data_IF_328662225415
#
_entry.id   IF_328662225415
#
_cell.length_a   1.000
_cell.length_b   1.000
_cell.length_c   1.000
_cell.angle_alpha   90.00
_cell.angle_beta   90.00
_cell.angle_gamma   90.00
#
_symmetry.space_group_name_H-M   'P 1'
#
loop_
_entity.id
_entity.type
_entity.pdbx_description
1 polymer ?
#
# COMPACT_ATOMS: atom_id res chain seq x y z
N UNK A 1 20.96 7.98 -28.25
CA UNK A 1 20.61 7.65 -26.72
C UNK A 1 19.27 8.59 -26.41
N UNK A 2 18.03 7.38 -26.37
CA UNK A 2 16.92 8.36 -26.14
C UNK A 2 17.10 9.03 -24.99
N UNK A 3 16.71 10.05 -24.62
CA UNK A 3 16.22 10.81 -23.38
C UNK A 3 15.33 9.89 -23.19
N UNK A 4 15.16 8.90 -22.07
CA UNK A 4 14.04 8.33 -21.48
C UNK A 4 13.41 9.34 -20.43
N UNK A 5 12.42 10.04 -20.73
CA UNK A 5 11.52 10.73 -19.95
C UNK A 5 10.63 9.89 -18.94
N UNK A 6 11.51 9.91 -17.84
CA UNK A 6 10.68 9.26 -16.82
C UNK A 6 9.98 10.12 -15.32
N UNK A 7 10.13 11.47 -15.47
CA UNK A 7 9.82 12.52 -14.85
C UNK A 7 8.32 12.82 -15.39
N UNK A 8 7.56 11.94 -15.39
CA UNK A 8 6.05 12.40 -15.87
C UNK A 8 5.33 13.13 -14.86
N UNK A 9 3.96 13.33 -14.45
CA UNK A 9 3.32 13.32 -13.54
C UNK A 9 2.35 11.72 -13.82
N UNK A 10 2.83 11.21 -12.59
CA UNK A 10 2.63 9.87 -12.12
C UNK A 10 2.37 9.82 -11.01
N UNK A 11 1.64 8.44 -10.29
CA UNK A 11 0.89 8.18 -9.58
C UNK A 11 0.64 6.64 -9.04
N UNK A 12 1.26 5.84 -7.99
CA UNK A 12 0.79 4.92 -8.05
C UNK A 12 -0.56 4.71 -7.49
N UNK A 13 -2.21 3.73 -8.03
CA UNK A 13 -2.91 3.70 -7.67
C UNK A 13 -2.98 2.47 -6.82
N UNK A 14 -2.97 2.93 -5.30
CA UNK A 14 -3.32 1.14 -4.54
C UNK A 14 -4.82 0.49 -4.94
N UNK A 15 -4.98 -0.26 -4.34
CA UNK A 15 -6.31 -0.90 -4.41
C UNK A 15 -6.28 -2.01 -3.77
N UNK A 16 -6.80 -2.31 -2.20
CA UNK A 16 -6.90 -3.42 -1.17
C UNK A 16 -8.60 -3.67 -1.59
N UNK A 17 -8.78 -4.89 -1.53
CA UNK A 17 -10.01 -5.51 -2.04
C UNK A 17 -10.16 -7.11 -1.23
N UNK A 18 -11.03 -7.73 -1.00
CA UNK A 18 -11.36 -9.34 -0.48
C UNK A 18 -10.90 -10.17 -1.90
N UNK A 19 -10.39 -11.23 -1.28
CA UNK A 19 -10.24 -12.41 -2.56
C UNK A 19 -11.12 -12.87 -3.44
N UNK A 20 -10.67 -12.71 -4.72
CA UNK A 20 -11.11 -12.85 -6.01
C UNK A 20 -11.64 -11.87 -6.21
N UNK A 21 -11.47 -10.66 -6.09
CA UNK A 21 -11.75 -8.65 -6.61
C UNK A 21 -11.02 -8.54 -7.80
N UNK A 22 -9.64 -8.57 -7.55
CA UNK A 22 -9.01 -8.30 -8.36
C UNK A 22 -9.10 -8.30 -9.74
N UNK A 23 -9.46 -9.34 -10.20
CA UNK A 23 -9.82 -9.44 -12.00
C UNK A 23 -10.55 -8.58 -12.18
N UNK A 24 -12.19 -8.45 -11.18
CA UNK A 24 -12.71 -7.27 -11.79
C UNK A 24 -12.61 -6.00 -11.81
N UNK A 25 -11.85 -5.99 -10.29
CA UNK A 25 -11.11 -4.74 -10.34
C UNK A 25 -10.22 -4.15 -11.39
N UNK A 26 -9.14 -4.68 -11.78
CA UNK A 26 -8.53 -4.81 -13.38
C UNK A 26 -9.67 -4.38 -14.47
N UNK A 27 -10.16 -5.29 -14.84
CA UNK A 27 -10.98 -5.18 -15.67
C UNK A 27 -11.93 -3.50 -15.61
N UNK A 28 -12.50 -3.17 -14.75
CA UNK A 28 -13.00 -1.68 -14.57
C UNK A 28 -12.05 -0.94 -14.62
N UNK A 29 -10.87 -0.87 -13.98
CA UNK A 29 -9.82 0.22 -14.41
C UNK A 29 -9.37 0.22 -15.91
N UNK A 30 -9.12 -0.78 -16.18
CA UNK A 30 -8.82 -0.80 -17.38
C UNK A 30 -9.74 0.22 -18.85
N UNK A 31 -11.15 0.21 -18.05
CA UNK A 31 -11.97 1.47 -19.29
C UNK A 31 -12.02 2.18 -18.88
N UNK A 32 -11.57 2.75 -17.63
CA UNK A 32 -10.84 4.22 -17.31
C UNK A 32 -9.48 4.75 -17.50
N UNK A 33 -8.48 4.17 -18.62
CA UNK A 33 -7.42 4.07 -18.91
C UNK A 33 -6.40 3.22 -18.68
N UNK A 34 -6.17 2.51 -17.11
CA UNK A 34 -5.30 1.91 -16.52
C UNK A 34 -5.18 0.65 -17.58
N UNK A 35 -3.82 0.40 -17.76
CA UNK A 35 -3.17 -0.76 -18.80
C UNK A 35 -2.66 -1.50 -17.82
N UNK A 36 -2.35 -1.60 -16.91
CA UNK A 36 -1.93 -2.78 -16.16
C UNK A 36 -1.97 -2.95 -14.71
N UNK A 37 -1.80 -3.61 -14.19
CA UNK A 37 -1.40 -4.09 -12.59
C UNK A 37 -0.57 -5.21 -11.90
N UNK A 38 -0.14 -5.14 -11.12
CA UNK A 38 0.36 -5.94 -10.35
C UNK A 38 -0.82 -6.60 -8.96
N UNK A 39 -0.83 -8.00 -8.47
CA UNK A 39 -1.38 -8.36 -7.67
C UNK A 39 -0.59 -8.78 -6.64
N UNK A 40 -0.79 -8.02 -5.40
CA UNK A 40 0.08 -9.30 -4.25
C UNK A 40 -1.22 -9.42 -3.36
N UNK A 41 -0.86 -10.83 -2.69
CA UNK A 41 -1.76 -11.52 -1.85
C UNK A 41 -1.52 -10.71 -0.43
N UNK A 42 -2.39 -10.80 0.50
CA UNK A 42 -2.23 -10.47 1.93
C UNK A 42 -3.25 -10.54 2.95
N UNK A 43 -3.04 -10.15 3.78
CA UNK A 43 -4.03 -10.25 5.05
C UNK A 43 -4.65 -9.03 5.51
N UNK A 44 -5.91 -8.35 5.65
CA UNK A 44 -5.86 -7.49 6.16
C UNK A 44 -6.64 -7.87 8.20
N UNK A 45 -6.29 -6.76 9.29
CA UNK A 45 -5.86 -6.69 10.39
C UNK A 45 -7.25 -6.33 11.11
N UNK A 46 -8.35 -5.64 10.17
CA UNK A 46 -9.46 -4.92 11.39
C UNK A 46 -10.29 -6.07 11.41
N UNK A 47 -10.65 -6.38 12.57
CA UNK A 47 -11.57 -6.78 13.71
C UNK A 47 -12.66 -6.98 12.76
N UNK A 48 -13.29 -8.04 12.36
CA UNK A 48 -15.01 -8.24 11.68
C UNK A 48 -15.11 -9.07 12.50
N UNK A 49 -16.56 -8.33 13.25
CA UNK A 49 -17.43 -9.07 14.59
C UNK A 49 -17.90 -10.46 13.85
N UNK A 50 -18.16 -10.51 12.57
CA UNK A 50 -19.03 -11.62 12.07
C UNK A 50 -17.78 -12.83 12.15
N UNK A 51 -16.29 -12.23 11.41
CA UNK A 51 -15.54 -13.38 11.20
C UNK A 51 -15.01 -13.99 12.42
N UNK A 52 -14.93 -13.24 13.25
CA UNK A 52 -14.84 -13.81 15.03
C UNK A 52 -15.57 -14.32 15.52
N UNK A 53 -16.98 -14.74 15.00
CA UNK A 53 -18.05 -15.19 15.54
C UNK A 53 -17.86 -16.97 14.74
N UNK A 54 -17.17 -17.04 13.71
CA UNK A 54 -17.01 -18.49 13.29
C UNK A 54 -15.56 -18.64 12.96
N UNK A 55 -14.35 -18.20 14.00
CA UNK A 55 -13.22 -18.07 14.72
C UNK A 55 -12.18 -18.20 13.08
N UNK A 56 -13.01 -17.21 12.15
CA UNK A 56 -11.58 -16.87 11.55
C UNK A 56 -11.11 -15.37 11.52
N UNK A 57 -9.72 -15.41 12.42
CA UNK A 57 -8.97 -13.96 12.47
C UNK A 57 -8.71 -13.33 11.55
N UNK A 58 -8.49 -13.89 10.14
CA UNK A 58 -7.59 -12.83 9.14
C UNK A 58 -8.60 -13.20 8.16
N UNK A 59 -8.35 -11.86 7.29
CA UNK A 59 -9.45 -11.74 6.31
C UNK A 59 -8.81 -11.40 5.05
N UNK A 60 -8.24 -12.60 4.21
CA UNK A 60 -8.05 -12.83 2.96
C UNK A 60 -8.00 -11.23 1.90
N UNK A 61 -6.68 -10.75 1.83
CA UNK A 61 -7.23 -9.49 0.70
C UNK A 61 -6.03 -9.49 -0.32
N UNK A 62 -6.46 -8.39 -1.49
CA UNK A 62 -5.90 -8.77 -2.77
C UNK A 62 -5.53 -7.18 -2.84
N UNK A 63 -3.88 -6.95 -2.82
CA UNK A 63 -3.44 -5.56 -2.72
C UNK A 63 -3.22 -5.43 -4.45
N UNK A 64 -3.87 -4.60 -5.02
CA UNK A 64 -3.02 -3.87 -6.38
C UNK A 64 -2.99 -2.97 -6.45
N UNK A 65 -1.60 -2.69 -7.12
CA UNK A 65 -0.87 -1.36 -8.13
C UNK A 65 -0.70 -1.17 -9.44
N UNK A 66 -1.03 0.17 -9.89
CA UNK A 66 -1.40 0.26 -10.92
C UNK A 66 -0.34 1.16 -11.04
N UNK A 67 0.02 1.78 -12.33
CA UNK A 67 0.59 3.20 -12.53
C UNK A 67 -0.27 3.95 -13.39
N UNK A 68 -0.05 4.94 -13.40
CA UNK A 68 -1.05 5.78 -14.25
C UNK A 68 -0.69 7.73 -14.41
N UNK A 69 -0.87 8.49 -14.93
CA UNK A 69 -1.01 10.29 -14.59
C UNK A 69 -1.83 10.12 -13.39
N UNK A 70 -1.95 11.73 -12.82
CA UNK A 70 -3.12 11.99 -11.96
C UNK A 70 -4.31 11.90 -12.40
N UNK A 71 -4.64 12.46 -13.52
CA UNK A 71 -5.84 12.66 -14.18
C UNK A 71 -6.50 10.84 -14.49
N UNK A 72 -5.96 10.37 -14.84
CA UNK A 72 -6.20 8.24 -15.17
C UNK A 72 -6.54 8.07 -13.56
N UNK A 73 -5.56 7.86 -12.93
CA UNK A 73 -5.99 8.07 -11.39
C UNK A 73 -6.76 7.82 -10.63
N UNK A 74 -7.46 9.55 -10.62
CA UNK A 74 -8.72 9.80 -10.16
C UNK A 74 -9.76 9.27 -11.18
N UNK A 75 -9.98 9.13 -12.23
CA UNK A 75 -11.08 8.77 -12.80
C UNK A 75 -11.02 7.36 -12.64
N UNK A 76 -10.48 6.40 -12.82
CA UNK A 76 -10.12 5.16 -12.15
C UNK A 76 -10.94 4.98 -10.94
N UNK A 77 -10.26 5.23 -9.85
CA UNK A 77 -10.46 5.57 -8.48
C UNK A 77 -11.75 5.43 -8.21
N UNK A 78 -12.65 6.96 -8.51
CA UNK A 78 -13.71 7.24 -8.66
C UNK A 78 -14.62 5.96 -9.44
N UNK A 79 -14.21 5.68 -10.41
CA UNK A 79 -15.42 5.15 -11.25
C UNK A 79 -15.28 2.91 -10.40
N UNK A 80 -13.78 2.99 -9.81
CA UNK A 80 -13.68 1.80 -8.62
C UNK A 80 -15.01 1.86 -7.44
N UNK A 81 -14.21 3.03 -7.12
CA UNK A 81 -15.34 3.66 -5.66
C UNK A 81 -16.74 3.74 -6.03
N UNK A 82 -17.44 3.84 -6.82
CA UNK A 82 -18.89 3.96 -7.81
C UNK A 82 -19.33 2.34 -7.49
N UNK A 83 -18.70 1.60 -8.81
CA UNK A 83 -18.40 0.43 -8.98
C UNK A 83 -18.84 -0.36 -7.83
N UNK A 84 -17.97 -0.73 -7.26
CA UNK A 84 -17.93 -1.77 -6.09
C UNK A 84 -18.34 -1.05 -4.66
N UNK A 85 -18.51 -0.09 -4.18
CA UNK A 85 -19.40 0.39 -3.14
C UNK A 85 -18.22 0.84 -2.37
N UNK A 86 -17.35 1.21 -2.72
CA UNK A 86 -16.09 1.39 -1.42
C UNK A 86 -16.99 2.19 -0.33
N UNK A 87 -17.28 2.99 -0.28
CA UNK A 87 -17.94 3.66 0.49
C UNK A 87 -18.81 3.09 1.71
N UNK A 88 -19.38 1.29 1.34
CA UNK A 88 -19.85 0.29 1.99
C UNK A 88 -18.30 -0.50 2.81
N UNK A 89 -19.09 -0.19 4.63
CA UNK A 89 -17.73 -1.32 5.05
C UNK A 89 -17.23 -2.55 4.26
N UNK A 90 -16.36 -2.66 4.35
CA UNK A 90 -15.49 -4.06 3.96
C UNK A 90 -15.94 -4.75 1.92
N UNK A 91 -15.95 -3.36 1.78
CA UNK A 91 -15.75 -3.59 0.16
C UNK A 91 -14.74 -3.37 -0.46
N UNK A 92 -13.48 -2.76 0.35
CA UNK A 92 -12.40 -2.65 -0.12
C UNK A 92 -11.64 -0.65 0.07
N UNK A 93 -10.56 -0.80 -0.24
CA UNK A 93 -10.13 0.59 0.20
C UNK A 93 -9.09 1.01 -1.26
N UNK A 94 -9.32 2.22 -1.89
CA UNK A 94 -8.27 2.46 -2.83
C UNK A 94 -7.48 3.89 -2.33
N UNK A 95 -6.48 4.23 -2.69
CA UNK A 95 -5.87 5.41 -2.23
C UNK A 95 -4.54 5.38 -3.56
N UNK A 96 -4.30 6.74 -3.33
CA UNK A 96 -3.07 6.96 -4.78
C UNK A 96 -2.04 7.64 -4.04
N UNK A 97 -0.59 7.14 -4.37
CA UNK A 97 0.19 7.57 -3.74
C UNK A 97 1.43 8.82 -5.35
N UNK A 98 2.20 9.63 -5.08
CA UNK A 98 2.31 10.73 -6.26
C UNK A 98 4.09 9.78 -6.34
N UNK A 99 4.09 9.76 -7.51
CA UNK A 99 6.00 9.34 -7.78
C UNK A 99 6.46 10.28 -8.52
N UNK A 100 7.33 10.84 -8.01
CA UNK A 100 8.84 11.47 -9.03
C UNK A 100 9.32 10.91 -10.00
N UNK A 101 8.89 9.41 -10.77
CA UNK A 101 8.85 9.15 -11.98
C UNK A 101 8.59 7.37 -11.96
N UNK A 102 8.08 7.05 -13.16
CA UNK A 102 8.03 5.98 -13.41
C UNK A 102 8.53 5.81 -14.82
N UNK A 103 9.45 4.59 -14.49
CA UNK A 103 10.00 3.65 -16.11
C UNK A 103 9.17 2.35 -16.43
N UNK A 104 9.63 1.88 -17.85
CA UNK A 104 8.77 0.27 -17.53
C UNK A 104 7.64 0.59 -18.11
N UNK A 105 6.40 0.87 -18.74
CA UNK A 105 5.53 1.22 -19.39
C UNK A 105 5.21 2.37 -20.56
N UNK A 106 4.80 1.53 -21.74
CA UNK A 106 4.53 2.43 -22.92
C UNK A 106 3.67 3.35 -22.73
N UNK A 107 2.86 3.31 -21.52
CA UNK A 107 1.83 4.44 -21.09
C UNK A 107 2.20 5.89 -20.57
N UNK A 108 3.72 6.01 -20.77
CA UNK A 108 4.24 7.22 -20.03
C UNK A 108 4.40 8.41 -20.86
N UNK A 109 4.71 7.90 -22.39
CA UNK A 109 4.85 8.62 -23.89
C UNK A 109 3.87 9.60 -23.66
N UNK A 110 2.39 9.06 -23.04
CA UNK A 110 1.32 10.06 -23.24
C UNK A 110 1.06 10.44 -22.01
N UNK A 111 1.68 10.43 -20.79
CA UNK A 111 1.32 11.70 -19.69
C UNK A 111 1.78 12.67 -19.58
N UNK A 112 1.30 13.91 -19.00
CA UNK A 112 1.52 14.74 -19.19
C UNK A 112 3.04 15.60 -17.84
N UNK A 113 3.55 16.55 -18.51
CA UNK A 113 4.53 17.29 -17.72
C UNK A 113 3.94 16.92 -16.30
N UNK A 114 5.43 16.79 -14.90
CA UNK A 114 4.37 17.28 -13.79
C UNK A 114 4.00 18.33 -13.82
N UNK A 115 3.50 18.92 -12.83
CA UNK A 115 2.80 20.54 -12.58
C UNK A 115 4.31 21.31 -12.17
N UNK A 116 4.37 22.16 -12.83
CA UNK A 116 5.79 23.11 -12.38
C UNK A 116 5.96 23.69 -11.05
N UNK A 117 4.84 23.52 -10.12
CA UNK A 117 4.59 23.52 -8.64
C UNK A 117 4.35 22.30 -7.84
N UNK A 118 5.37 21.52 -7.70
CA UNK A 118 5.63 20.60 -6.97
C UNK A 118 5.39 20.76 -5.23
N UNK A 119 5.01 21.82 -4.59
CA UNK A 119 4.80 21.81 -3.63
C UNK A 119 3.71 20.75 -3.38
N UNK A 120 4.30 19.80 -2.33
CA UNK A 120 3.23 19.23 -2.08
C UNK A 120 2.50 19.59 -1.03
N UNK A 121 1.41 19.97 -1.62
CA UNK A 121 0.16 20.17 -0.82
C UNK A 121 -0.28 19.55 0.29
N UNK A 122 -0.16 20.10 1.75
CA UNK A 122 -0.38 18.62 2.86
C UNK A 122 -1.09 17.97 3.04
N UNK A 123 -1.03 16.71 2.50
CA UNK A 123 -1.85 15.29 2.50
C UNK A 123 -2.82 14.87 4.13
N UNK A 124 -4.04 14.78 3.97
CA UNK A 124 -4.50 14.76 5.02
C UNK A 124 -4.17 13.14 5.55
N UNK A 125 -3.73 11.77 4.73
CA UNK A 125 -3.24 10.94 4.56
C UNK A 125 -2.09 11.00 4.96
N UNK A 126 -1.46 9.92 5.39
CA UNK A 126 -0.05 8.94 4.83
C UNK A 126 -0.40 7.57 4.96
N UNK A 127 0.21 6.76 3.85
CA UNK A 127 0.72 5.23 4.31
C UNK A 127 1.97 5.39 4.38
N UNK A 128 1.56 4.26 5.76
CA UNK A 128 2.88 4.35 6.71
C UNK A 128 2.89 2.19 6.12
N UNK A 129 4.27 2.52 5.73
CA UNK A 129 5.13 1.01 5.34
C UNK A 129 6.04 0.62 6.65
N UNK A 130 5.85 -0.69 6.97
CA UNK A 130 6.56 -1.15 7.83
C UNK A 130 6.83 -2.51 7.18
N UNK A 131 8.62 -2.65 6.87
CA UNK A 131 9.26 -4.15 6.58
C UNK A 131 9.90 -4.90 7.42
N UNK A 132 9.06 -5.88 7.84
CA UNK A 132 9.79 -6.01 9.41
C UNK A 132 9.98 -8.23 8.70
N UNK A 133 11.22 -8.78 9.84
CA UNK A 133 11.09 -9.94 9.47
C UNK A 133 9.74 -10.96 9.69
N UNK A 134 9.38 -11.60 9.45
CA UNK A 134 8.51 -13.01 8.98
C UNK A 134 8.26 -12.93 10.16
N UNK A 135 6.50 -13.39 10.33
CA UNK A 135 5.96 -13.37 12.11
C UNK A 135 6.26 -11.73 12.69
N UNK A 136 6.37 -11.16 12.97
CA UNK A 136 6.94 -9.74 13.44
C UNK A 136 5.84 -8.58 13.14
N UNK A 137 5.10 -8.76 11.88
CA UNK A 137 3.86 -8.07 11.45
C UNK A 137 3.24 -7.53 12.59
N UNK A 138 2.47 -8.73 13.79
CA UNK A 138 1.71 -8.79 14.15
C UNK A 138 2.38 -7.46 15.41
N UNK A 139 3.43 -7.12 16.05
CA UNK A 139 4.04 -6.58 16.88
C UNK A 139 3.83 -5.16 16.02
N UNK A 140 4.09 -5.01 14.84
CA UNK A 140 4.05 -3.64 13.93
C UNK A 140 2.06 -3.19 14.08
N UNK A 141 1.37 -4.23 13.98
CA UNK A 141 -0.12 -3.94 13.95
C UNK A 141 -0.62 -3.28 15.24
N UNK A 142 -0.13 -4.20 16.53
CA UNK A 142 -0.30 -4.16 17.95
C UNK A 142 0.11 -2.74 18.29
N UNK A 143 1.94 -2.13 17.87
CA UNK A 143 1.94 -0.78 18.59
C UNK A 143 1.47 0.19 17.71
N UNK A 144 0.99 0.07 16.35
CA UNK A 144 -0.05 0.73 15.40
C UNK A 144 -1.53 1.23 16.55
N UNK A 145 -2.04 -0.07 16.55
CA UNK A 145 -2.93 0.25 17.47
C UNK A 145 -2.91 1.01 19.10
N UNK A 146 -2.24 0.46 19.37
CA UNK A 146 -2.29 1.17 20.59
C UNK A 146 -1.81 2.89 20.80
N UNK A 147 -1.38 3.65 19.34
CA UNK A 147 -1.05 4.50 18.72
C UNK A 147 -2.61 5.50 18.12
N UNK A 148 -3.70 4.55 18.19
CA UNK A 148 -5.01 5.38 17.38
C UNK A 148 -5.02 4.42 15.85
N UNK A 149 -4.25 3.85 15.61
CA UNK A 149 -4.52 2.57 14.10
C UNK A 149 -5.34 1.90 13.96
N UNK A 150 -6.21 2.05 13.02
CA UNK A 150 -7.26 1.03 12.87
C UNK A 150 -6.87 -0.23 12.51
N UNK A 151 -5.63 -0.32 12.06
CA UNK A 151 -5.19 -1.92 11.35
C UNK A 151 -4.65 -1.55 10.38
N UNK A 152 -4.35 -2.74 9.23
CA UNK A 152 -3.50 -2.50 8.29
C UNK A 152 -3.84 -3.64 7.05
N UNK A 153 -3.08 -3.60 6.10
CA UNK A 153 -2.69 -5.00 5.07
C UNK A 153 -1.81 -5.62 5.54
N UNK A 154 -1.37 -6.66 5.73
CA UNK A 154 0.13 -7.91 5.66
C UNK A 154 0.27 -8.33 4.40
N UNK A 155 1.46 -8.14 3.82
CA UNK A 155 1.46 -8.77 2.61
C UNK A 155 2.64 -9.65 2.90
N UNK A 156 3.08 -10.52 2.56
CA UNK A 156 4.14 -11.33 2.61
C UNK A 156 5.26 -10.95 1.36
N UNK A 157 6.50 -10.91 1.88
CA UNK A 157 7.67 -10.48 0.63
C UNK A 157 8.59 -11.16 1.17
N UNK A 158 10.07 -10.84 0.39
CA UNK A 158 10.94 -11.63 0.15
C UNK A 158 12.55 -10.09 0.50
N UNK A 159 13.23 -10.91 1.32
CA UNK A 159 14.38 -9.47 0.95
C UNK A 159 15.90 -10.21 1.15
N UNK A 160 16.69 -9.33 0.99
CA UNK A 160 17.92 -9.48 0.81
C UNK A 160 18.89 -8.13 1.83
N UNK A 161 18.85 -8.03 3.03
CA UNK A 161 19.21 -7.44 4.23
C UNK A 161 20.76 -7.70 3.51
N UNK A 162 21.68 -6.93 3.94
CA UNK A 162 23.69 -6.81 3.47
C UNK A 162 23.67 -8.04 4.43
N UNK A 163 23.37 -8.47 5.27
CA UNK A 163 23.92 -9.52 6.42
C UNK A 163 23.53 -11.26 5.82
N UNK A 164 22.74 -11.28 5.08
CA UNK A 164 22.47 -12.32 4.40
C UNK A 164 22.67 -13.12 3.14
N UNK A 165 23.93 -13.63 2.89
CA UNK A 165 23.74 -14.11 1.56
C UNK A 165 24.55 -15.47 2.52
N UNK A 166 23.66 -16.05 3.74
CA UNK A 166 23.92 -17.72 3.87
C UNK A 166 23.88 -18.66 3.01
N UNK A 167 24.79 -19.15 2.64
CA UNK A 167 24.39 -20.41 1.23
C UNK A 167 24.73 -21.27 1.87
N UNK A 168 23.27 -21.77 2.22
CA UNK A 168 22.82 -23.27 2.41
C UNK A 168 23.20 -24.26 0.90
N UNK A 169 23.96 -24.92 1.24
CA UNK A 169 23.98 -26.08 0.38
C UNK A 169 24.24 -25.39 -1.47
N UNK A 170 25.07 -24.18 -0.88
CA UNK A 170 25.06 -23.75 -2.35
C UNK A 170 24.26 -22.80 -3.06
N UNK A 171 23.21 -22.75 -2.01
CA UNK A 171 21.95 -21.78 -3.10
C UNK A 171 21.65 -20.51 -2.04
N UNK A 172 21.72 -19.17 -2.97
CA UNK A 172 20.99 -18.17 -2.27
C UNK A 172 19.51 -18.58 -1.64
N UNK A 173 19.57 -18.30 0.00
CA UNK A 173 18.31 -18.08 0.80
C UNK A 173 18.41 -16.45 1.06
N UNK A 174 16.45 -15.61 0.69
CA UNK A 174 16.41 -14.95 0.64
C UNK A 174 15.23 -15.30 2.19
N UNK A 175 15.46 -14.38 2.98
CA UNK A 175 14.36 -14.50 4.01
C UNK A 175 13.19 -13.85 3.40
N UNK A 176 11.96 -14.66 4.20
CA UNK A 176 10.56 -14.18 4.21
C UNK A 176 10.41 -12.80 5.01
N UNK A 177 10.04 -11.98 4.48
CA UNK A 177 9.62 -10.70 5.25
C UNK A 177 7.88 -10.04 5.50
N UNK A 178 7.59 -9.83 6.25
CA UNK A 178 6.23 -8.93 6.13
C UNK A 178 6.04 -7.85 5.77
N UNK A 179 5.49 -7.41 4.72
CA UNK A 179 5.02 -5.81 4.89
C UNK A 179 3.89 -5.46 5.29
N UNK A 180 3.44 -4.59 5.99
CA UNK A 180 2.22 -3.91 6.80
C UNK A 180 2.25 -2.39 6.11
N UNK A 181 1.49 -2.65 5.38
CA UNK A 181 0.78 -1.25 5.16
C UNK A 181 -0.64 -0.65 5.85
N UNK A 182 -0.37 1.04 6.00
CA UNK A 182 -0.99 1.19 7.46
C UNK A 182 -1.82 2.64 6.49
N UNK A 183 -2.68 3.15 6.47
CA UNK A 183 -3.42 4.16 5.84
C UNK A 183 -3.82 5.07 7.50
N UNK A 184 -3.02 6.11 7.59
CA UNK A 184 -3.30 7.32 9.00
C UNK A 184 -3.82 8.71 8.61
N UNK A 185 -4.46 8.91 9.37
CA UNK A 185 -4.23 10.72 9.23
C UNK A 185 -2.94 11.03 9.09
N UNK A 186 -2.64 12.27 8.57
CA UNK A 186 -1.44 12.87 8.47
C UNK A 186 -0.92 13.47 9.73
N UNK A 187 -2.08 13.96 10.96
CA UNK A 187 -2.28 14.60 12.20
C UNK A 187 -1.41 13.41 12.89
N UNK A 188 -1.71 12.26 12.73
CA UNK A 188 -1.98 11.02 13.56
C UNK A 188 -0.71 10.03 13.34
N UNK A 189 0.08 9.97 12.29
CA UNK A 189 0.64 9.26 11.82
C UNK A 189 2.06 9.35 12.48
N UNK A 190 2.48 10.75 12.91
CA UNK A 190 4.06 10.26 13.65
C UNK A 190 3.60 10.03 14.83
N UNK A 191 2.45 9.62 15.58
CA UNK A 191 2.47 9.46 17.05
C UNK A 191 2.58 7.32 16.46
N UNK A 192 1.70 7.42 15.51
CA UNK A 192 2.26 5.83 14.78
C UNK A 192 3.31 5.14 14.89
N UNK A 193 3.71 5.99 14.04
CA UNK A 193 5.47 6.12 13.52
C UNK A 193 6.14 5.72 14.66
N UNK A 194 6.52 6.87 15.91
CA UNK A 194 7.20 6.59 16.86
C UNK A 194 6.39 5.07 17.90
N UNK A 195 5.57 5.08 17.78
CA UNK A 195 4.86 3.69 18.40
C UNK A 195 5.42 2.48 17.42
N UNK A 196 5.33 2.34 16.60
CA UNK A 196 6.38 1.31 15.98
C UNK A 196 7.35 0.97 16.24
N UNK A 197 7.86 2.53 15.93
CA UNK A 197 9.61 2.28 16.26
C UNK A 197 10.16 1.35 17.81
N UNK A 198 9.65 2.28 18.58
CA UNK A 198 10.22 2.00 20.34
C UNK A 198 9.68 0.81 20.31
N UNK A 199 8.30 0.21 19.76
CA UNK A 199 8.02 -1.41 19.85
C UNK A 199 9.23 -2.43 19.34
N UNK A 200 9.61 -2.29 18.75
CA UNK A 200 10.64 -3.09 17.42
C UNK A 200 12.03 -2.97 17.67
N UNK A 201 12.05 -1.60 18.39
CA UNK A 201 13.60 -1.04 18.00
C UNK A 201 14.21 -1.25 16.44
N UNK A 202 13.36 -0.08 15.74
CA UNK A 202 13.93 0.01 14.32
C UNK A 202 15.27 0.73 14.17
N UNK A 203 15.57 1.64 15.39
CA UNK A 203 17.26 1.70 14.95
C UNK A 203 18.15 0.98 15.37
N UNK A 204 17.81 -0.28 15.60
CA UNK A 204 18.45 -1.20 15.65
C UNK A 204 18.63 -1.93 14.32
N UNK A 205 19.87 -2.76 13.58
CA UNK A 205 20.54 -3.18 12.55
C UNK A 205 19.41 -4.15 12.92
N UNK A 206 19.35 -4.58 11.31
CA UNK A 206 18.11 -5.60 10.63
C UNK A 206 16.74 -5.79 11.96
N UNK A 207 16.06 -4.34 12.53
CA UNK A 207 14.72 -4.68 13.15
C UNK A 207 13.83 -4.54 12.41
N UNK A 208 14.21 -3.66 11.01
CA UNK A 208 12.86 -3.54 10.28
C UNK A 208 13.59 -2.12 9.55
N UNK A 209 12.12 -1.94 8.45
CA UNK A 209 12.19 -0.60 8.14
C UNK A 209 11.06 0.09 8.08
N UNK A 210 10.80 1.31 8.25
CA UNK A 210 10.23 2.40 8.30
C UNK A 210 9.70 3.21 7.35
N UNK A 211 8.70 3.63 6.48
CA UNK A 211 9.24 4.58 5.55
C UNK A 211 7.39 5.11 5.78
N UNK A 212 7.05 6.30 4.92
CA UNK A 212 6.27 7.77 5.33
C UNK A 212 6.14 8.07 4.08
N UNK A 213 4.76 7.67 3.26
CA UNK A 213 4.72 8.31 1.94
C UNK A 213 3.19 9.35 1.66
N UNK A 214 3.42 9.86 1.29
CA UNK A 214 1.76 11.03 0.96
C UNK A 214 0.65 10.38 0.34
N UNK A 215 -0.65 10.62 1.12
CA UNK A 215 -1.69 9.67 -0.16
C UNK A 215 -2.15 10.66 -0.67
N UNK A 216 -2.38 11.12 -2.00
CA UNK A 216 -3.19 12.45 -2.70
C UNK A 216 -4.43 12.34 -2.92
N UNK A 217 -5.17 11.00 -2.56
CA UNK A 217 -6.26 10.64 -2.45
C UNK A 217 -6.99 9.24 -1.91
N UNK A 218 -7.69 9.22 -1.53
CA UNK A 218 -8.09 7.76 -0.47
C UNK A 218 -9.89 7.74 -0.68
N UNK A 219 -10.24 6.55 -0.89
CA UNK A 219 -11.67 6.35 -0.70
C UNK A 219 -12.02 4.96 -0.03
N UNK A 220 -13.07 4.62 0.12
CA UNK A 220 -13.38 3.52 1.15
C UNK A 220 -12.66 3.22 2.30
N UNK A 221 -12.45 4.56 3.15
CA UNK A 221 -11.83 4.37 4.66
C UNK A 221 -13.38 4.56 5.04
N UNK A 222 -13.42 3.93 6.16
CA UNK A 222 -14.76 4.48 6.64
C UNK A 222 -13.95 4.41 8.36
N UNK A 223 -14.87 6.02 8.40
CA UNK A 223 -15.09 6.38 9.62
C UNK A 223 -15.47 6.14 10.86
N UNK A 224 -15.61 4.89 11.21
CA UNK A 224 -16.67 4.69 12.17
C UNK A 224 -16.84 5.61 13.22
N UNK A 225 -18.45 5.78 13.76
CA UNK A 225 -18.52 6.73 14.99
C UNK A 225 -18.46 5.43 16.10
#
# INVERSE_FOLDING_TARGET
>A
MLEKDWHKDAVLLYVVVNDQMASKVIAEAKKHGIRGATVMLGRGTIKNKWLNAIGVVDSRKEVLIMGADTATAKTAMDALAKRFHFEKPNRGIAFAVEMEGIAGTSAIERWPEPPADHATEPTQWQLITTIVEHGRAEDVVEAAQSAGSRGGTIIAGRGSGVAQTELVLGMEIEPEKDIVFMLAPAQTAPQIEEAIDQRLDLEKPNHGILFTQNVVAVSGLYQGA
#
